data_IF_144544863473
#
_entry.id   IF_144544863473
#
_cell.length_a   1.000
_cell.length_b   1.000
_cell.length_c   1.000
_cell.angle_alpha   90.00
_cell.angle_beta   90.00
_cell.angle_gamma   90.00
#
_symmetry.space_group_name_H-M   'P 1'
#
loop_
_entity.id
_entity.type
_entity.pdbx_description
1 polymer ?
#
# COMPACT_ATOMS: atom_id res chain seq x y z
N UNK A 1 26.04 6.43 1.10
CA UNK A 1 24.98 5.40 0.64
C UNK A 1 24.50 5.41 1.73
N UNK A 2 22.89 5.59 1.89
CA UNK A 2 22.23 5.14 2.70
C UNK A 2 21.48 3.81 3.10
N UNK A 3 21.82 2.85 3.49
CA UNK A 3 21.99 1.41 3.14
C UNK A 3 20.09 0.91 3.52
N UNK A 4 19.33 1.54 2.51
CA UNK A 4 17.89 1.41 3.00
C UNK A 4 17.81 -0.38 3.42
N UNK A 5 18.12 -0.83 4.77
CA UNK A 5 17.98 -2.38 4.85
C UNK A 5 17.02 -2.70 5.85
N UNK A 6 15.48 -2.47 5.08
CA UNK A 6 13.94 -2.56 5.69
C UNK A 6 14.04 -4.11 5.10
N UNK A 7 13.28 -4.92 5.96
CA UNK A 7 12.64 -5.94 5.90
C UNK A 7 12.01 -6.79 4.61
N UNK A 8 11.83 -5.52 3.86
CA UNK A 8 10.91 -5.70 2.48
C UNK A 8 12.04 -5.19 1.42
N UNK A 9 13.40 -4.94 1.65
CA UNK A 9 14.06 -4.44 0.72
C UNK A 9 14.77 -4.63 -0.46
N UNK A 10 14.43 -6.42 -0.01
CA UNK A 10 15.51 -7.56 -1.33
C UNK A 10 13.93 -7.93 -2.47
N UNK A 11 13.11 -8.84 -1.60
CA UNK A 11 12.17 -9.55 -2.60
C UNK A 11 10.72 -9.10 -2.64
N UNK A 12 10.75 -7.82 -2.09
CA UNK A 12 9.12 -7.27 -2.65
C UNK A 12 8.95 -6.53 -3.89
N UNK A 13 7.97 -6.70 -4.53
CA UNK A 13 7.98 -6.17 -6.14
C UNK A 13 6.89 -5.10 -6.03
N UNK A 14 6.19 -4.82 -5.15
CA UNK A 14 5.29 -3.50 -4.98
C UNK A 14 5.72 -2.44 -3.85
N UNK A 15 6.68 -3.14 -3.24
CA UNK A 15 7.13 -2.00 -2.04
C UNK A 15 8.52 -0.76 -2.52
N UNK A 16 8.22 0.61 -2.63
CA UNK A 16 9.16 1.36 -2.90
C UNK A 16 10.59 1.45 -2.01
N UNK A 17 11.56 1.14 -2.40
CA UNK A 17 12.76 1.05 -1.90
C UNK A 17 13.13 1.98 -1.34
N UNK A 18 12.95 3.29 -0.33
CA UNK A 18 13.12 4.20 0.96
C UNK A 18 12.39 5.38 -0.10
N UNK A 19 11.74 6.19 1.23
CA UNK A 19 10.92 7.34 0.89
C UNK A 19 11.68 8.37 0.37
N UNK A 20 13.03 8.50 0.06
CA UNK A 20 14.00 9.58 -0.23
C UNK A 20 13.52 9.85 -1.75
N UNK A 21 12.92 8.67 -2.71
CA UNK A 21 13.01 8.46 -3.82
C UNK A 21 11.44 9.33 -4.47
N UNK A 22 10.90 9.29 -3.49
CA UNK A 22 9.86 10.40 -3.68
C UNK A 22 9.48 11.54 -3.24
N UNK A 23 10.33 12.18 -2.12
CA UNK A 23 10.24 12.86 -1.18
C UNK A 23 11.22 13.16 -0.51
N UNK A 24 11.58 14.18 -0.49
CA UNK A 24 13.24 15.01 -0.26
C UNK A 24 13.28 14.49 1.44
N UNK A 25 14.06 14.13 1.79
CA UNK A 25 13.91 13.48 3.44
C UNK A 25 15.40 14.42 4.30
N UNK A 26 14.72 14.98 5.57
CA UNK A 26 15.65 15.72 5.93
C UNK A 26 16.47 15.19 6.99
N UNK A 27 16.19 14.11 8.21
CA UNK A 27 16.54 13.43 8.82
C UNK A 27 16.26 11.89 8.97
N UNK A 28 17.33 10.55 8.47
CA UNK A 28 16.98 9.68 8.90
C UNK A 28 16.84 9.11 10.27
N UNK A 29 16.01 7.88 10.28
CA UNK A 29 16.06 7.65 11.79
C UNK A 29 15.78 5.92 11.62
N UNK A 30 16.94 5.14 12.09
CA UNK A 30 17.15 3.91 11.97
C UNK A 30 16.49 3.02 13.04
N UNK A 31 15.61 1.90 12.40
CA UNK A 31 14.99 0.88 13.89
C UNK A 31 14.03 0.21 13.58
N UNK A 32 13.77 -0.94 13.57
CA UNK A 32 12.50 -1.66 13.48
C UNK A 32 11.36 -2.39 14.51
N UNK A 33 10.88 -1.58 15.19
CA UNK A 33 10.40 -0.01 15.65
C UNK A 33 11.41 0.56 16.32
N UNK A 34 11.75 1.48 15.57
CA UNK A 34 12.88 2.26 16.56
C UNK A 34 12.61 2.50 18.67
N UNK A 35 13.20 2.52 19.05
CA UNK A 35 13.12 3.10 20.68
C UNK A 35 12.26 4.36 20.55
N UNK A 36 11.65 4.85 22.08
CA UNK A 36 10.95 6.30 21.79
C UNK A 36 11.65 7.31 21.78
N UNK A 37 13.28 6.60 22.53
CA UNK A 37 14.30 7.85 23.20
C UNK A 37 14.98 8.08 21.72
N UNK A 38 14.89 7.34 20.91
CA UNK A 38 15.84 7.67 18.94
C UNK A 38 14.81 8.68 18.83
N UNK A 39 13.54 8.57 18.67
CA UNK A 39 12.63 9.81 17.93
C UNK A 39 12.62 10.99 18.79
N UNK A 40 12.63 10.78 20.07
CA UNK A 40 12.80 12.76 20.64
C UNK A 40 14.16 13.00 20.26
N UNK A 41 15.53 12.00 19.90
CA UNK A 41 16.74 12.16 19.31
C UNK A 41 16.53 13.37 17.77
N UNK A 42 15.58 12.53 17.15
CA UNK A 42 15.25 12.76 15.40
C UNK A 42 14.96 14.01 15.55
N UNK A 43 14.06 14.48 16.20
CA UNK A 43 12.90 15.26 16.60
C UNK A 43 14.33 16.66 17.04
N UNK A 44 14.84 16.37 17.96
CA UNK A 44 16.03 17.19 18.15
C UNK A 44 16.63 17.65 17.38
N UNK A 45 17.64 17.07 16.38
CA UNK A 45 18.15 16.67 15.56
C UNK A 45 17.54 17.63 14.40
N UNK A 46 15.80 17.17 14.47
CA UNK A 46 15.39 18.62 13.03
C UNK A 46 15.44 19.79 13.48
N UNK A 47 15.08 19.68 14.97
CA UNK A 47 15.06 21.97 15.55
C UNK A 47 16.23 22.08 15.42
N UNK A 48 17.63 20.90 15.57
CA UNK A 48 18.78 21.84 15.20
C UNK A 48 19.21 22.12 13.86
N UNK A 49 18.53 21.45 13.04
CA UNK A 49 19.00 21.82 11.29
C UNK A 49 17.78 23.06 10.87
N UNK A 50 16.93 22.87 11.77
CA UNK A 50 16.06 24.43 11.68
C UNK A 50 16.77 25.78 12.00
N UNK A 51 16.88 25.52 13.23
CA UNK A 51 17.98 26.82 13.74
C UNK A 51 19.13 26.69 13.65
N UNK A 52 20.10 26.27 12.52
CA UNK A 52 21.01 26.18 11.66
C UNK A 52 21.15 26.62 10.37
N UNK A 53 19.80 26.92 9.39
CA UNK A 53 18.91 27.51 8.60
C UNK A 53 18.42 28.64 8.31
N UNK A 54 19.92 29.93 8.56
CA UNK A 54 20.02 31.51 8.52
C UNK A 54 19.57 31.55 7.40
N UNK A 55 18.37 32.06 7.32
CA UNK A 55 16.97 32.69 6.24
C UNK A 55 17.30 31.67 5.04
N UNK A 56 16.27 31.59 4.00
CA UNK A 56 15.91 30.41 3.60
C UNK A 56 16.63 30.21 1.95
N UNK A 57 16.64 28.67 1.62
CA UNK A 57 16.53 28.15 0.47
C UNK A 57 15.23 27.81 -0.09
N UNK A 58 14.36 29.31 -0.06
CA UNK A 58 13.14 29.74 -1.08
C UNK A 58 13.12 29.03 -2.23
N UNK A 59 14.15 29.04 -2.53
CA UNK A 59 14.84 28.57 -4.43
C UNK A 59 14.34 26.88 -4.52
N UNK A 60 14.69 26.49 -3.70
CA UNK A 60 13.90 25.06 -3.95
C UNK A 60 12.53 24.57 -3.59
N UNK A 61 12.05 25.54 -3.06
CA UNK A 61 10.15 25.58 -3.01
C UNK A 61 9.22 26.07 -4.19
N UNK A 62 10.51 26.30 -5.71
CA UNK A 62 9.63 26.76 -6.12
C UNK A 62 9.76 25.53 -7.48
N UNK A 63 8.66 24.65 -7.27
CA UNK A 63 8.31 23.56 -8.39
C UNK A 63 8.05 24.27 -9.39
N UNK A 64 8.95 24.12 -10.61
CA UNK A 64 9.02 24.84 -11.67
C UNK A 64 7.85 23.92 -12.62
N UNK A 65 6.71 24.79 -12.84
CA UNK A 65 5.40 23.71 -13.78
C UNK A 65 6.66 23.93 -15.38
N UNK A 66 7.44 22.52 -15.41
CA UNK A 66 7.65 22.03 -16.67
C UNK A 66 6.41 21.47 -17.07
N UNK A 67 5.39 21.56 -17.97
CA UNK A 67 4.79 21.19 -18.32
C UNK A 67 5.05 20.52 -19.91
N UNK A 68 4.94 18.93 -19.93
CA UNK A 68 5.49 18.35 -21.21
C UNK A 68 3.72 17.98 -21.70
N UNK A 69 3.67 17.74 -22.95
CA UNK A 69 1.79 17.87 -23.57
C UNK A 69 2.54 16.11 -24.71
N UNK A 70 2.49 14.98 -24.08
CA UNK A 70 2.52 13.91 -25.66
C UNK A 70 1.22 13.30 -25.82
N UNK A 71 0.80 13.15 -26.86
CA UNK A 71 -0.31 12.74 -27.03
C UNK A 71 -0.22 10.88 -27.19
N UNK A 72 -1.21 9.99 -26.23
CA UNK A 72 -1.17 8.46 -26.59
C UNK A 72 -2.09 7.97 -27.26
N UNK A 73 -2.01 6.66 -27.48
CA UNK A 73 -2.84 6.05 -27.75
C UNK A 73 -3.49 4.51 -27.09
N UNK A 74 -3.62 4.84 -25.69
CA UNK A 74 -3.87 4.03 -24.72
C UNK A 74 -5.38 3.82 -24.92
N UNK A 75 -6.00 2.68 -24.64
CA UNK A 75 -7.64 2.72 -24.50
C UNK A 75 -8.03 3.41 -23.09
N UNK A 76 -9.59 3.93 -23.44
CA UNK A 76 -9.80 3.92 -22.32
C UNK A 76 -10.59 3.22 -21.36
N UNK A 77 -10.20 2.48 -20.53
CA UNK A 77 -10.81 1.53 -19.33
C UNK A 77 -11.92 2.36 -18.64
N UNK A 78 -12.96 1.64 -18.62
CA UNK A 78 -13.80 1.91 -17.27
C UNK A 78 -13.38 1.82 -16.07
N UNK A 79 -13.68 2.21 -14.87
CA UNK A 79 -13.43 2.60 -13.45
C UNK A 79 -13.89 1.61 -12.49
N UNK A 80 -12.32 0.58 -12.32
CA UNK A 80 -13.35 -0.92 -11.03
C UNK A 80 -13.65 -0.07 -10.07
N UNK A 81 -13.35 0.46 -9.51
CA UNK A 81 -13.85 1.14 -8.12
C UNK A 81 -15.48 1.94 -8.27
N UNK A 82 -16.51 1.06 -8.55
CA UNK A 82 -17.70 1.63 -8.45
C UNK A 82 -18.42 1.82 -7.42
N UNK A 83 -17.49 2.18 -6.21
CA UNK A 83 -18.11 2.52 -5.17
C UNK A 83 -19.44 1.58 -3.94
N UNK A 84 -19.57 0.60 -4.93
CA UNK A 84 -20.78 -0.43 -4.85
C UNK A 84 -20.35 -1.32 -3.62
N UNK A 85 -19.48 -1.35 -2.47
CA UNK A 85 -18.75 -2.37 -1.72
C UNK A 85 -20.19 -3.11 -1.68
N UNK A 86 -21.71 -3.02 -1.10
CA UNK A 86 -22.66 -3.48 -0.03
C UNK A 86 -23.30 -3.86 -1.36
N UNK A 87 -23.95 -3.87 -2.83
CA UNK A 87 -24.71 -4.42 -3.43
C UNK A 87 -23.98 -5.83 -4.19
N UNK A 88 -23.98 -6.57 -3.16
CA UNK A 88 -23.22 -7.84 -3.87
C UNK A 88 -24.21 -8.74 -5.08
N UNK A 89 -23.77 -8.01 -6.49
CA UNK A 89 -24.39 -8.20 -7.45
C UNK A 89 -23.56 -9.24 -8.29
N UNK A 90 -22.62 -9.93 -7.59
CA UNK A 90 -21.34 -11.13 -8.76
C UNK A 90 -21.58 -12.13 -7.79
N UNK A 91 -22.83 -12.27 -6.99
CA UNK A 91 -23.32 -14.15 -7.12
C UNK A 91 -24.80 -14.12 -6.87
N UNK A 92 -24.95 -13.94 -8.44
CA UNK A 92 -26.41 -14.79 -9.16
C UNK A 92 -25.71 -16.28 -8.76
N UNK A 93 -26.45 -17.52 -8.56
CA UNK A 93 -26.49 -18.70 -8.85
C UNK A 93 -26.43 -18.86 -10.12
N UNK A 94 -25.94 -19.34 -11.01
CA UNK A 94 -26.30 -19.97 -12.23
C UNK A 94 -27.31 -20.64 -12.19
N UNK A 95 -28.30 -20.00 -12.58
CA UNK A 95 -29.51 -21.19 -12.65
C UNK A 95 -29.37 -22.63 -12.68
N UNK A 96 -29.88 -22.82 -11.61
CA UNK A 96 -30.22 -24.72 -10.98
C UNK A 96 -31.41 -24.94 -12.33
N UNK A 97 -31.09 -25.10 -12.75
CA UNK A 97 -32.19 -25.06 -13.73
C UNK A 97 -32.09 -27.10 -13.27
N UNK A 98 -32.71 -27.38 -12.25
CA UNK A 98 -33.13 -29.41 -12.64
C UNK A 98 -32.09 -29.82 -11.29
N UNK A 99 -32.35 -29.43 -9.94
CA UNK A 99 -31.90 -30.46 -8.93
C UNK A 99 -33.11 -30.69 -7.70
N UNK A 100 -33.38 -31.62 -7.32
CA UNK A 100 -34.72 -31.48 -6.36
C UNK A 100 -33.46 -31.97 -4.85
N UNK A 101 -34.40 -30.97 -4.34
CA UNK A 101 -34.12 -30.36 -2.83
C UNK A 101 -33.63 -31.77 -1.92
N UNK A 102 -33.66 -32.51 -2.17
CA UNK A 102 -33.39 -33.87 -1.51
C UNK A 102 -31.82 -34.52 -1.49
N UNK A 103 -31.40 -33.87 -2.97
CA UNK A 103 -29.60 -34.32 -2.75
C UNK A 103 -28.57 -33.49 -1.99
N UNK A 104 -29.43 -32.10 -2.47
CA UNK A 104 -28.81 -31.08 -1.51
C UNK A 104 -28.18 -31.20 -0.08
N UNK A 105 -29.26 -31.71 0.42
CA UNK A 105 -29.42 -32.32 2.19
C UNK A 105 -28.78 -33.63 2.16
N UNK A 106 -28.42 -34.83 1.48
CA UNK A 106 -27.51 -35.43 1.37
C UNK A 106 -25.93 -35.36 1.03
N UNK A 107 -26.03 -34.19 0.09
CA UNK A 107 -24.68 -33.43 0.00
C UNK A 107 -24.05 -32.84 1.78
N UNK A 108 -24.86 -31.85 1.82
CA UNK A 108 -24.17 -30.98 3.41
C UNK A 108 -24.28 -32.43 4.48
N UNK A 109 -25.12 -33.45 4.31
CA UNK A 109 -24.64 -34.50 5.65
C UNK A 109 -23.74 -35.04 5.37
N UNK A 110 -23.14 -35.50 4.16
CA UNK A 110 -21.96 -36.00 4.37
C UNK A 110 -20.64 -35.37 4.53
N UNK A 111 -20.45 -34.10 4.12
CA UNK A 111 -19.31 -33.10 4.69
C UNK A 111 -19.42 -32.98 5.49
N UNK A 112 -19.29 -33.59 7.05
CA UNK A 112 -18.64 -33.50 8.14
C UNK A 112 -17.69 -34.41 8.47
N UNK A 113 -16.55 -34.47 8.45
CA UNK A 113 -15.73 -33.88 9.09
C UNK A 113 -13.99 -33.26 8.45
N UNK A 114 -13.49 -32.47 8.53
CA UNK A 114 -11.93 -32.87 8.43
C UNK A 114 -11.34 -32.86 9.94
N UNK A 115 -10.90 -34.39 10.06
CA UNK A 115 -10.09 -35.15 11.00
C UNK A 115 -9.10 -33.92 11.16
N UNK A 116 -8.24 -33.38 12.34
CA UNK A 116 -7.22 -33.61 12.80
C UNK A 116 -6.45 -34.62 12.94
N UNK A 117 -5.53 -34.11 12.41
CA UNK A 117 -4.71 -35.51 12.24
C UNK A 117 -3.17 -34.60 12.60
N UNK A 118 -2.29 -35.12 14.55
CA UNK A 118 -1.72 -34.50 15.08
C UNK A 118 -0.60 -34.19 14.40
#
# INVERSE_FOLDING_TARGET
>A
MYNYRGMFSTDSYSTVRGVDKLIPVDVYLPGCPPKPEAIIDAITKLRKKISREIYPDRTMSQQENRCFTTNHKFQVGHSIHTGNYDQGFLYQPTSTSEIPPETFFKYKSSVSSPELVN
#
